data_IF_344430272734
#
_entry.id   IF_344430272734
#
_cell.length_a   1.000
_cell.length_b   1.000
_cell.length_c   1.000
_cell.angle_alpha   90.00
_cell.angle_beta   90.00
_cell.angle_gamma   90.00
#
_symmetry.space_group_name_H-M   'P 1'
#
loop_
_entity.id
_entity.type
_entity.pdbx_description
1 polymer ?
#
# COMPACT_ATOMS: atom_id res chain seq x y z
N UNK A 1 -15.76 -16.17 24.08
CA UNK A 1 -17.21 -15.14 24.22
C UNK A 1 -16.83 -14.41 22.88
N UNK A 2 -16.87 -14.66 21.67
CA UNK A 2 -16.87 -13.08 20.61
C UNK A 2 -17.81 -12.32 21.35
N UNK A 3 -17.15 -11.15 21.70
CA UNK A 3 -18.23 -9.94 21.91
C UNK A 3 -18.63 -9.69 20.09
N UNK A 4 -19.42 -9.74 19.85
CA UNK A 4 -20.11 -8.95 18.59
C UNK A 4 -19.99 -7.66 18.61
N UNK A 5 -18.96 -6.82 17.97
CA UNK A 5 -18.92 -5.39 17.85
C UNK A 5 -20.14 -5.37 17.00
N UNK A 6 -21.08 -4.63 17.23
CA UNK A 6 -22.14 -4.19 16.60
C UNK A 6 -22.19 -2.79 16.08
N UNK A 7 -21.59 -2.87 15.15
CA UNK A 7 -21.18 -1.66 14.13
C UNK A 7 -22.69 -0.64 13.75
N UNK A 8 -23.14 -0.08 14.46
CA UNK A 8 -23.93 0.55 14.39
C UNK A 8 -24.07 1.65 13.46
N UNK A 9 -25.01 1.98 12.64
CA UNK A 9 -24.68 3.39 11.40
C UNK A 9 -24.14 4.48 11.72
N UNK A 10 -23.87 4.82 13.42
CA UNK A 10 -22.89 5.74 14.09
C UNK A 10 -21.19 5.46 13.18
N UNK A 11 -21.41 4.29 13.96
CA UNK A 11 -20.00 4.08 13.86
C UNK A 11 -19.45 3.82 12.83
N UNK A 12 -19.94 3.60 11.50
CA UNK A 12 -19.63 3.51 10.01
C UNK A 12 -19.93 4.68 9.18
N UNK A 13 -20.51 5.80 9.97
CA UNK A 13 -20.08 7.62 9.39
C UNK A 13 -19.14 7.65 10.32
N UNK A 14 -17.67 6.93 11.79
CA UNK A 14 -17.13 7.17 11.93
C UNK A 14 -15.70 6.75 12.01
N UNK A 15 -15.92 5.79 10.83
CA UNK A 15 -14.78 4.92 10.07
C UNK A 15 -13.65 5.59 9.79
N UNK A 16 -12.61 5.04 10.48
CA UNK A 16 -10.71 5.54 10.26
C UNK A 16 -10.06 4.39 10.56
N UNK A 17 -9.52 4.12 9.68
CA UNK A 17 -8.71 3.19 9.23
C UNK A 17 -7.35 3.41 9.80
N UNK A 18 -6.88 4.49 10.25
CA UNK A 18 -5.40 4.91 10.41
C UNK A 18 -5.78 5.45 12.02
N UNK A 19 -6.72 5.14 12.96
CA UNK A 19 -7.10 4.93 14.32
C UNK A 19 -7.65 3.44 14.67
N UNK A 20 -8.78 3.83 15.95
CA UNK A 20 -9.15 2.82 16.45
C UNK A 20 -9.09 1.47 15.80
N UNK A 21 -9.96 1.36 14.69
CA UNK A 21 -10.53 0.48 13.51
C UNK A 21 -9.38 -0.40 12.86
N UNK A 22 -8.24 0.53 12.82
CA UNK A 22 -7.14 -0.57 12.34
C UNK A 22 -7.04 -1.75 12.69
N UNK A 23 -7.36 -2.06 13.82
CA UNK A 23 -6.86 -3.13 14.85
C UNK A 23 -8.15 -4.38 14.69
N UNK A 24 -9.41 -3.59 14.40
CA UNK A 24 -10.38 -4.11 14.06
C UNK A 24 -10.97 -4.54 12.69
N UNK A 25 -9.73 -4.10 11.81
CA UNK A 25 -10.42 -3.93 10.40
C UNK A 25 -11.51 -5.16 9.73
N UNK A 26 -10.78 -6.11 9.87
CA UNK A 26 -11.58 -7.50 9.27
C UNK A 26 -13.21 -7.56 9.81
N UNK A 27 -12.67 -7.53 11.00
CA UNK A 27 -14.61 -7.81 11.91
C UNK A 27 -15.23 -6.14 11.63
N UNK A 28 -14.36 -5.40 11.40
CA UNK A 28 -15.82 -4.63 10.59
C UNK A 28 -15.66 -4.49 9.66
N UNK A 29 -15.37 -4.19 8.57
CA UNK A 29 -15.72 -4.79 7.15
C UNK A 29 -16.38 -6.05 6.93
N UNK A 30 -15.94 -6.90 7.87
CA UNK A 30 -17.36 -7.78 7.74
C UNK A 30 -18.90 -7.59 7.82
N UNK A 31 -18.98 -6.99 9.39
CA UNK A 31 -20.31 -6.27 9.47
C UNK A 31 -21.02 -5.39 8.29
N UNK A 32 -19.79 -4.41 8.09
CA UNK A 32 -20.47 -3.49 7.41
C UNK A 32 -20.71 -4.18 5.96
N UNK A 33 -19.79 -5.15 5.23
CA UNK A 33 -20.51 -5.55 3.99
C UNK A 33 -21.92 -6.28 4.35
N UNK A 34 -22.36 -7.05 5.45
CA UNK A 34 -23.71 -8.33 5.97
C UNK A 34 -24.67 -6.43 5.72
N UNK A 35 -24.37 -5.49 6.90
CA UNK A 35 -25.34 -4.25 6.93
C UNK A 35 -25.30 -3.23 6.07
N UNK A 36 -24.32 -2.87 5.62
CA UNK A 36 -24.33 -1.58 4.92
C UNK A 36 -23.34 -1.65 4.14
N UNK A 37 -22.87 -2.12 2.80
CA UNK A 37 -21.68 -2.36 2.07
C UNK A 37 -21.29 -0.80 1.15
N UNK A 38 -21.57 -0.12 1.36
CA UNK A 38 -21.47 1.38 1.22
C UNK A 38 -22.21 2.16 2.16
N UNK A 39 -21.14 2.87 2.47
CA UNK A 39 -21.12 4.14 3.02
C UNK A 39 -20.43 5.15 3.62
N UNK A 40 -21.12 5.99 3.64
CA UNK A 40 -20.12 7.20 4.05
C UNK A 40 -19.46 7.48 5.41
N UNK A 41 -17.90 7.98 5.55
CA UNK A 41 -17.49 8.05 6.42
C UNK A 41 -16.68 9.13 6.34
N UNK A 42 -17.14 10.16 7.66
CA UNK A 42 -17.15 11.62 7.89
C UNK A 42 -15.29 11.83 8.44
N UNK A 43 -14.88 10.76 9.06
CA UNK A 43 -13.74 10.99 9.14
C UNK A 43 -12.76 11.14 8.34
N UNK A 44 -12.95 10.12 6.83
CA UNK A 44 -12.63 10.22 5.78
C UNK A 44 -12.96 11.23 5.01
N UNK A 45 -13.85 11.52 5.24
CA UNK A 45 -14.92 12.52 4.40
C UNK A 45 -14.96 11.88 2.64
N UNK A 46 -15.20 10.53 2.77
CA UNK A 46 -15.44 9.46 1.30
C UNK A 46 -16.14 8.48 1.76
N UNK A 47 -16.59 7.83 0.44
CA UNK A 47 -17.68 6.98 0.21
C UNK A 47 -16.44 5.29 0.82
N UNK A 48 -17.16 4.69 1.47
CA UNK A 48 -16.39 3.47 1.53
C UNK A 48 -16.94 2.36 1.07
N UNK A 49 -16.48 1.59 0.08
CA UNK A 49 -16.78 0.29 -0.42
C UNK A 49 -16.15 -1.08 -0.19
N UNK A 50 -16.95 -1.80 0.46
CA UNK A 50 -16.88 -2.95 1.32
C UNK A 50 -16.83 -4.40 0.24
N UNK A 51 -17.66 -4.65 -0.71
CA UNK A 51 -18.06 -5.59 -1.62
C UNK A 51 -17.05 -5.85 -2.55
N UNK A 52 -16.66 -7.31 -2.87
CA UNK A 52 -15.72 -7.08 -3.88
C UNK A 52 -16.66 -7.34 -5.28
N UNK A 53 -17.24 -6.80 -5.37
CA UNK A 53 -17.98 -6.80 -6.78
C UNK A 53 -18.29 -5.03 -6.74
N UNK A 54 -18.27 -4.25 -5.91
CA UNK A 54 -18.48 -2.71 -5.89
C UNK A 54 -17.02 -2.44 -5.97
N UNK A 55 -16.28 -3.19 -5.08
CA UNK A 55 -14.56 -2.83 -5.60
C UNK A 55 -14.44 -2.73 -7.05
N UNK A 56 -14.33 -3.82 -7.17
CA UNK A 56 -13.81 -4.07 -8.87
C UNK A 56 -14.59 -3.25 -10.19
N UNK A 57 -15.83 -3.22 -9.45
CA UNK A 57 -16.39 -2.08 -10.79
C UNK A 57 -15.74 -0.83 -10.24
N UNK A 58 -15.73 -0.37 -9.37
CA UNK A 58 -15.20 1.56 -8.66
C UNK A 58 -13.95 1.07 -9.32
N UNK A 59 -12.93 0.03 -9.02
CA UNK A 59 -11.18 0.08 -9.47
C UNK A 59 -11.40 -0.15 -11.05
N UNK A 60 -12.12 -0.43 -11.89
CA UNK A 60 -12.52 -0.95 -13.51
C UNK A 60 -12.87 0.27 -14.08
N UNK A 61 -13.83 1.01 -13.28
CA UNK A 61 -14.38 2.09 -13.81
C UNK A 61 -13.75 3.66 -13.99
N UNK A 62 -12.23 3.50 -14.92
CA UNK A 62 -11.69 5.23 -14.40
C UNK A 62 -11.73 6.23 -14.98
N UNK A 63 -13.14 5.79 -15.79
CA UNK A 63 -13.58 7.24 -16.82
C UNK A 63 -14.96 7.86 -15.79
N UNK A 64 -15.00 6.95 -14.25
CA UNK A 64 -15.65 7.41 -13.36
C UNK A 64 -15.71 7.50 -12.56
N UNK A 65 -14.63 6.63 -11.61
CA UNK A 65 -13.81 7.34 -10.34
C UNK A 65 -12.31 7.52 -11.06
N UNK A 66 -11.78 8.43 -11.01
CA UNK A 66 -10.48 9.00 -11.36
C UNK A 66 -9.73 8.40 -10.24
N UNK A 67 -8.11 8.37 -10.45
CA UNK A 67 -7.58 8.39 -9.60
C UNK A 67 -6.05 9.37 -8.80
N UNK A 68 -6.81 10.45 -9.98
CA UNK A 68 -6.20 11.62 -9.10
C UNK A 68 -6.09 12.25 -7.95
N UNK A 69 -6.94 12.14 -7.29
CA UNK A 69 -6.95 12.56 -5.88
C UNK A 69 -7.36 11.26 -4.47
N UNK A 70 -6.55 9.98 -5.07
CA UNK A 70 -6.18 8.80 -4.14
C UNK A 70 -5.94 9.15 -3.10
N UNK A 71 -5.26 9.80 -3.15
CA UNK A 71 -4.01 10.70 -1.98
C UNK A 71 -3.68 11.96 -2.32
N UNK A 72 -4.37 12.50 -0.92
CA UNK A 72 -3.98 13.84 -0.32
C UNK A 72 -2.65 13.91 -0.68
N UNK A 73 -2.15 15.05 -1.13
CA UNK A 73 -1.08 15.73 -0.71
C UNK A 73 -1.16 16.13 0.91
N UNK A 74 0.49 15.65 1.44
CA UNK A 74 0.54 15.83 3.18
C UNK A 74 0.95 17.62 2.39
N UNK A 75 0.65 18.20 3.69
CA UNK A 75 1.27 19.49 4.04
C UNK A 75 1.74 19.52 5.84
N UNK A 76 2.44 21.05 6.07
CA UNK A 76 2.67 21.44 7.12
C UNK A 76 4.19 20.29 7.40
N UNK A 77 4.76 19.61 6.70
CA UNK A 77 5.76 18.71 7.00
C UNK A 77 7.05 19.81 7.19
N UNK A 78 7.85 19.67 7.84
CA UNK A 78 9.72 19.96 7.58
C UNK A 78 9.65 20.62 6.84
N UNK A 79 10.84 21.61 6.19
CA UNK A 79 11.20 21.86 4.91
C UNK A 79 11.56 21.08 3.86
N UNK A 80 12.31 20.11 4.13
CA UNK A 80 12.95 18.79 3.33
C UNK A 80 12.32 18.19 3.24
N UNK A 81 10.99 17.63 3.52
CA UNK A 81 10.24 16.77 3.87
C UNK A 81 9.25 17.00 2.51
N UNK A 82 9.16 18.49 2.98
CA UNK A 82 7.93 19.27 2.33
C UNK A 82 8.50 19.48 1.03
N UNK A 83 9.26 19.82 0.14
CA UNK A 83 10.20 19.95 -1.01
C UNK A 83 10.13 18.47 -1.67
N UNK A 84 10.43 17.41 -0.63
CA UNK A 84 10.44 16.18 -1.13
C UNK A 84 8.90 15.74 -2.18
N UNK A 85 7.78 15.87 -0.99
CA UNK A 85 6.49 15.80 -1.10
C UNK A 85 6.04 16.60 -2.63
N UNK A 86 6.49 18.08 -2.16
CA UNK A 86 5.98 18.35 -3.60
C UNK A 86 6.24 18.22 -4.92
N UNK A 87 7.82 18.01 -4.74
CA UNK A 87 8.36 16.74 -5.87
C UNK A 87 7.62 15.78 -6.41
N UNK A 88 7.04 14.69 -5.41
CA UNK A 88 6.60 13.98 -5.98
C UNK A 88 5.51 13.79 -6.94
N UNK A 89 4.48 15.02 -5.82
CA UNK A 89 2.77 15.18 -5.98
C UNK A 89 2.79 15.86 -7.29
N UNK A 90 3.61 16.54 -7.58
CA UNK A 90 3.69 18.03 -8.54
C UNK A 90 4.53 16.84 -9.81
N UNK A 91 4.85 16.21 -9.91
CA UNK A 91 5.63 14.88 -11.34
C UNK A 91 4.25 13.67 -11.20
N UNK A 92 3.05 14.15 -10.56
CA UNK A 92 1.96 13.00 -10.49
C UNK A 92 2.15 11.71 -10.86
N UNK A 93 2.20 10.67 -9.94
CA UNK A 93 2.75 9.80 -10.15
C UNK A 93 2.08 8.39 -10.56
N UNK A 94 2.63 7.39 -11.62
CA UNK A 94 1.85 6.54 -11.95
C UNK A 94 0.52 6.28 -11.45
N UNK A 95 0.32 5.88 -10.31
CA UNK A 95 -0.75 5.44 -9.44
C UNK A 95 -2.20 6.61 -9.41
N UNK A 96 -1.69 7.90 -9.45
CA UNK A 96 -2.51 9.15 -9.78
C UNK A 96 -2.55 9.24 -11.26
N UNK A 97 -2.64 8.79 -12.09
CA UNK A 97 -2.71 9.37 -13.65
C UNK A 97 -4.07 8.92 -13.95
N UNK A 98 -4.47 9.60 -14.93
CA UNK A 98 -6.06 8.66 -15.41
C UNK A 98 -5.96 8.16 -16.68
N UNK A 99 -6.61 7.65 -17.96
CA UNK A 99 -6.05 7.49 -18.81
C UNK A 99 -6.77 8.85 -19.45
N UNK A 100 -6.28 9.36 -20.76
CA UNK A 100 -5.09 8.54 -21.19
C UNK A 100 -3.46 8.99 -20.98
N UNK A 101 -3.37 9.38 -19.86
CA UNK A 101 -1.73 9.86 -19.41
C UNK A 101 -1.29 8.20 -18.65
N UNK A 102 -2.21 7.82 -17.99
CA UNK A 102 -1.74 6.71 -17.63
C UNK A 102 -1.40 5.65 -18.28
N UNK A 103 -2.03 5.68 -19.27
CA UNK A 103 -2.06 4.16 -20.33
C UNK A 103 -0.37 4.24 -20.95
N UNK A 104 0.36 5.49 -21.39
CA UNK A 104 1.39 6.07 -21.74
C UNK A 104 2.36 5.94 -20.98
N UNK A 105 2.36 6.34 -19.69
CA UNK A 105 3.24 5.93 -18.36
C UNK A 105 3.64 4.59 -18.36
N UNK A 106 1.96 3.93 -18.14
CA UNK A 106 2.14 2.51 -17.75
C UNK A 106 3.05 2.07 -18.81
N UNK A 107 2.86 1.86 -19.85
CA UNK A 107 3.43 1.46 -20.95
C UNK A 107 4.81 0.85 -21.18
N UNK A 108 5.62 2.42 -20.03
CA UNK A 108 7.21 2.57 -19.84
C UNK A 108 7.63 1.73 -19.09
N UNK A 109 6.43 1.64 -17.86
CA UNK A 109 6.84 1.26 -16.53
C UNK A 109 7.15 -0.20 -16.63
N UNK A 110 5.78 -0.98 -17.04
CA UNK A 110 5.42 -1.89 -17.47
C UNK A 110 7.07 -2.92 -18.10
N UNK A 111 7.96 -2.51 -18.80
CA UNK A 111 8.94 -2.84 -19.53
C UNK A 111 9.74 -3.39 -18.49
N UNK A 112 9.98 -2.61 -17.30
CA UNK A 112 10.74 -3.45 -16.08
C UNK A 112 10.15 -4.28 -15.60
N UNK A 113 8.58 -4.63 -15.53
CA UNK A 113 7.89 -5.61 -14.72
C UNK A 113 7.17 -6.77 -15.25
N UNK A 114 7.85 -7.38 -16.81
CA UNK A 114 7.39 -7.66 -17.97
C UNK A 114 8.00 -9.57 -17.11
N UNK A 115 7.02 -10.53 -17.52
CA UNK A 115 7.32 -12.20 -17.03
C UNK A 115 9.25 -12.41 -17.39
N UNK A 116 9.45 -11.75 -18.38
CA UNK A 116 10.89 -12.22 -18.69
C UNK A 116 11.81 -11.64 -17.42
N UNK A 117 11.64 -9.89 -17.19
CA UNK A 117 12.53 -9.37 -16.24
C UNK A 117 12.03 -9.57 -14.77
N UNK A 118 10.87 -10.22 -14.36
CA UNK A 118 10.44 -10.78 -12.87
C UNK A 118 10.93 -12.47 -12.77
N UNK A 119 11.15 -13.18 -13.84
CA UNK A 119 11.85 -14.57 -13.95
C UNK A 119 13.15 -14.16 -13.66
N UNK A 120 13.42 -13.08 -14.51
CA UNK A 120 15.22 -12.76 -14.01
C UNK A 120 15.69 -12.70 -12.35
N UNK A 121 14.23 -11.82 -11.92
CA UNK A 121 14.77 -11.13 -10.84
C UNK A 121 14.45 -12.22 -9.40
N UNK A 122 14.05 -13.42 -9.84
CA UNK A 122 13.75 -14.57 -8.87
C UNK A 122 14.59 -15.69 -8.28
N UNK A 123 15.97 -15.76 -8.86
CA UNK A 123 17.01 -15.96 -8.29
C UNK A 123 17.88 -14.58 -7.48
N UNK A 124 17.72 -13.37 -7.64
CA UNK A 124 18.30 -12.50 -6.75
C UNK A 124 16.98 -12.09 -5.84
N UNK A 125 15.87 -12.52 -5.57
CA UNK A 125 15.40 -12.74 -4.76
C UNK A 125 15.36 -13.43 -3.34
N UNK A 126 15.68 -14.35 -3.94
CA UNK A 126 15.73 -16.03 -3.92
C UNK A 126 17.16 -15.67 -2.45
N UNK A 127 18.10 -15.16 -3.10
CA UNK A 127 19.38 -14.79 -2.76
C UNK A 127 19.50 -13.68 -1.20
N UNK A 128 18.32 -12.66 -1.70
CA UNK A 128 18.13 -11.50 -0.70
C UNK A 128 17.44 -12.34 0.83
N UNK A 129 16.40 -13.33 0.42
CA UNK A 129 15.48 -13.96 1.50
C UNK A 129 16.67 -15.25 1.98
N UNK A 130 17.20 -15.71 1.22
CA UNK A 130 18.27 -16.62 1.79
C UNK A 130 19.39 -16.04 2.61
N UNK A 131 19.69 -14.56 2.62
CA UNK A 131 20.86 -13.94 3.33
C UNK A 131 19.48 -13.04 4.40
N UNK A 132 19.16 -13.25 4.65
CA UNK A 132 18.17 -12.84 5.59
C UNK A 132 17.69 -13.84 6.48
N UNK A 133 17.44 -14.62 5.84
CA UNK A 133 17.05 -15.98 7.05
C UNK A 133 18.17 -16.35 7.59
N UNK A 134 19.79 -16.59 6.98
CA UNK A 134 20.62 -17.31 7.43
C UNK A 134 21.38 -16.33 8.42
N UNK A 135 21.05 -15.04 8.55
CA UNK A 135 21.16 -14.04 9.82
C UNK A 135 20.29 -14.09 11.01
N UNK A 136 19.54 -14.48 10.79
CA UNK A 136 18.29 -15.19 12.00
C UNK A 136 18.94 -15.80 12.89
N UNK A 137 18.66 -15.65 14.39
CA UNK A 137 19.31 -16.76 15.48
C UNK A 137 18.81 -18.12 15.13
N UNK A 138 19.66 -19.15 15.05
CA UNK A 138 19.21 -20.01 14.87
C UNK A 138 18.37 -20.96 16.04
N UNK A 139 18.81 -20.58 17.69
CA UNK A 139 18.40 -21.24 18.76
C UNK A 139 18.29 -19.54 19.41
N UNK A 140 17.05 -19.32 19.63
CA UNK A 140 16.48 -18.37 20.66
C UNK A 140 15.54 -17.34 20.04
N UNK A 141 15.07 -16.19 19.88
CA UNK A 141 13.95 -15.31 19.91
C UNK A 141 14.32 -14.18 18.77
N UNK A 142 13.87 -13.73 18.29
CA UNK A 142 13.88 -12.73 17.22
C UNK A 142 12.80 -11.66 16.69
N UNK A 143 12.77 -11.19 16.38
CA UNK A 143 11.34 -10.34 15.65
C UNK A 143 11.38 -10.28 14.10
N UNK A 144 10.42 -10.91 13.78
CA UNK A 144 10.12 -11.15 12.35
C UNK A 144 9.60 -10.52 11.62
N UNK A 145 9.54 -9.29 12.04
CA UNK A 145 8.95 -7.81 11.78
C UNK A 145 10.54 -7.20 11.19
N UNK A 146 10.86 -6.46 12.50
CA UNK A 146 12.56 -5.88 11.97
C UNK A 146 13.30 -6.78 11.91
N UNK A 147 13.50 -8.01 12.11
CA UNK A 147 14.77 -9.06 11.45
C UNK A 147 14.98 -9.37 10.19
N UNK A 148 13.34 -9.41 9.54
CA UNK A 148 13.24 -9.82 8.33
C UNK A 148 12.15 -9.99 7.46
N UNK A 149 11.21 -9.54 7.60
CA UNK A 149 10.04 -8.88 7.13
C UNK A 149 9.90 -7.36 6.30
N UNK A 150 10.59 -6.24 7.57
CA UNK A 150 10.61 -5.00 6.98
C UNK A 150 12.12 -5.01 5.53
N UNK A 151 12.93 -5.88 6.13
CA UNK A 151 14.31 -5.92 5.40
C UNK A 151 14.12 -6.54 3.93
N UNK A 152 13.52 -7.93 3.69
CA UNK A 152 13.26 -8.57 2.28
C UNK A 152 12.47 -7.71 1.50
N UNK A 153 11.61 -7.10 1.36
CA UNK A 153 11.17 -6.20 0.39
C UNK A 153 12.05 -5.08 0.13
N UNK A 154 12.61 -4.26 1.26
CA UNK A 154 13.94 -2.85 1.03
C UNK A 154 14.42 -3.53 0.10
N UNK A 155 15.20 -4.63 0.37
CA UNK A 155 16.32 -4.70 -0.41
C UNK A 155 16.41 -5.60 -2.00
N UNK A 156 14.87 -5.72 -2.03
CA UNK A 156 14.38 -6.22 -3.14
C UNK A 156 13.90 -5.10 -3.77
N UNK A 157 12.92 -4.14 -3.63
CA UNK A 157 12.99 -3.25 -4.37
C UNK A 157 14.63 -2.12 -4.91
N UNK A 158 15.43 -2.34 -4.08
CA UNK A 158 16.80 -1.70 -4.23
C UNK A 158 17.05 -2.23 -4.99
N UNK A 159 17.40 -3.54 -5.44
CA UNK A 159 17.64 -4.46 -6.16
C UNK A 159 17.08 -4.09 -7.62
N UNK A 160 15.76 -4.45 -7.55
CA UNK A 160 15.39 -3.66 -8.94
C UNK A 160 15.15 -2.07 -9.72
N UNK A 161 15.60 -1.44 -8.31
CA UNK A 161 15.99 0.11 -9.19
C UNK A 161 17.31 0.30 -9.66
N UNK A 162 18.43 -1.12 -9.17
CA UNK A 162 19.17 -1.14 -9.39
C UNK A 162 20.63 -0.11 -8.31
N UNK A 163 20.23 0.01 -6.82
CA UNK A 163 20.85 0.95 -6.19
C UNK A 163 21.87 -0.12 -5.98
N UNK A 164 23.14 0.17 -5.19
CA UNK A 164 24.28 -0.69 -4.72
C UNK A 164 23.90 -0.82 -3.55
N UNK A 165 24.20 -2.39 -2.72
CA UNK A 165 23.67 -2.77 -2.00
C UNK A 165 24.16 -2.22 -0.31
N UNK A 166 25.52 -1.10 -0.77
CA UNK A 166 26.13 0.24 0.46
C UNK A 166 24.62 1.20 0.43
N UNK A 167 24.17 1.19 -0.03
CA UNK A 167 22.68 2.42 -0.10
C UNK A 167 21.60 1.84 0.75
N UNK A 168 21.29 0.20 1.29
CA UNK A 168 20.48 -0.33 2.07
C UNK A 168 20.70 0.03 4.00
N UNK A 169 22.31 0.55 4.14
CA UNK A 169 22.47 0.80 5.47
C UNK A 169 22.31 1.91 5.43
N UNK A 170 21.69 3.13 4.93
CA UNK A 170 21.19 4.17 5.14
C UNK A 170 19.85 4.25 5.41
N UNK A 171 19.10 3.27 4.97
CA UNK A 171 17.48 3.25 5.38
C UNK A 171 16.91 2.31 6.41
N UNK A 172 18.00 1.80 7.21
CA UNK A 172 18.00 1.39 8.57
C UNK A 172 18.54 1.33 10.31
#
# INVERSE_FOLDING_TARGET
MESVVNVQSHELRSFNPFGSHLSIAHEFFKQAREEQPVFFSEALNALCVTTYDDIKYVVGSPSTFSSHDAFPKPTGLPDAAQRAMDFFYDNSPLTMLDPPEHATVRRIVHKGFNLKTISAAEVQIREIVDRFTNRLPKNGRFDLVADFAAKVPLAGTMNVIGLPEDAYDLMT
#
